data_IF_672585398491
#
_entry.id   IF_672585398491
#
_cell.length_a   1.000
_cell.length_b   1.000
_cell.length_c   1.000
_cell.angle_alpha   90.00
_cell.angle_beta   90.00
_cell.angle_gamma   90.00
#
_symmetry.space_group_name_H-M   'P 1'
#
loop_
_entity.id
_entity.type
_entity.pdbx_description
1 polymer ?
#
# COMPACT_ATOMS: atom_id res chain seq x y z
N UNK A 1 8.34 -16.55 -6.99
CA UNK A 1 7.04 -15.81 -6.27
C UNK A 1 6.93 -15.96 -5.14
N UNK A 2 6.77 -14.90 -3.75
CA UNK A 2 6.13 -16.04 -2.84
C UNK A 2 6.20 -14.60 -2.07
N UNK A 3 5.25 -14.30 -0.62
CA UNK A 3 5.00 -13.48 0.08
C UNK A 3 5.69 -14.15 1.96
N UNK A 4 6.63 -13.32 2.53
CA UNK A 4 7.16 -13.48 3.58
C UNK A 4 7.57 -12.26 4.48
N UNK A 5 7.56 -11.10 4.02
CA UNK A 5 7.87 -9.91 4.77
C UNK A 5 8.45 -9.88 5.99
N UNK A 6 8.10 -10.21 7.05
CA UNK A 6 8.33 -10.15 8.53
C UNK A 6 9.37 -11.25 8.34
N UNK A 7 9.80 -12.48 7.69
CA UNK A 7 10.56 -13.11 7.98
C UNK A 7 11.76 -12.37 6.91
N UNK A 8 11.63 -12.35 5.88
CA UNK A 8 12.77 -11.67 5.26
C UNK A 8 13.09 -10.67 6.13
N UNK A 9 12.82 -9.63 6.70
CA UNK A 9 13.16 -8.72 7.60
C UNK A 9 14.05 -9.11 8.42
N UNK A 10 13.65 -9.91 9.09
CA UNK A 10 14.46 -10.42 10.11
C UNK A 10 16.21 -11.06 9.83
N UNK A 11 16.27 -11.30 8.68
CA UNK A 11 17.37 -11.93 8.24
C UNK A 11 18.44 -10.92 8.34
N UNK A 12 19.29 -11.43 8.71
CA UNK A 12 21.13 -10.55 9.07
C UNK A 12 21.89 -9.54 8.06
N UNK A 13 21.57 -10.32 6.28
CA UNK A 13 21.26 -9.87 5.56
C UNK A 13 20.67 -8.98 4.55
N UNK A 14 19.71 -8.48 4.94
CA UNK A 14 18.69 -7.98 4.62
C UNK A 14 18.62 -6.09 5.51
N UNK A 15 18.11 -5.24 4.35
CA UNK A 15 17.51 -4.11 4.96
C UNK A 15 16.53 -3.79 5.10
N UNK A 16 16.06 -4.23 6.20
CA UNK A 16 14.77 -3.74 6.56
C UNK A 16 14.27 -2.65 6.50
N UNK A 17 15.23 -1.59 6.43
CA UNK A 17 14.22 0.28 6.17
C UNK A 17 14.16 0.06 4.73
N UNK A 18 14.64 -0.50 3.40
CA UNK A 18 14.29 -0.26 2.37
C UNK A 18 13.58 -1.36 1.57
N UNK A 19 13.34 -2.82 2.25
CA UNK A 19 12.45 -3.53 1.56
C UNK A 19 11.06 -3.48 1.76
N UNK A 20 10.67 -4.00 0.45
CA UNK A 20 8.92 -3.07 0.40
C UNK A 20 8.01 -5.01 0.21
N UNK A 21 7.20 -4.79 0.17
CA UNK A 21 6.21 -5.79 -0.43
C UNK A 21 5.39 -5.07 -1.78
N UNK A 22 4.63 -5.79 -2.10
CA UNK A 22 3.08 -5.43 -3.04
C UNK A 22 2.09 -6.41 -2.84
N UNK A 23 2.09 -7.05 -1.70
CA UNK A 23 1.45 -7.50 -1.01
C UNK A 23 0.78 -6.47 0.07
N UNK A 24 -0.79 -5.32 -0.59
CA UNK A 24 -0.87 -4.87 0.84
C UNK A 24 -1.60 -5.13 2.23
N UNK A 25 -1.78 -6.39 2.19
CA UNK A 25 -2.28 -7.22 3.22
C UNK A 25 -1.19 -7.49 3.97
N UNK A 26 -0.24 -8.18 3.62
CA UNK A 26 1.03 -8.06 4.37
C UNK A 26 1.69 -6.88 4.99
N UNK A 27 1.33 -5.99 4.21
CA UNK A 27 2.31 -4.78 4.66
C UNK A 27 1.13 -4.40 5.85
N UNK A 28 -0.12 -4.41 5.99
CA UNK A 28 -1.29 -3.73 7.03
C UNK A 28 -0.76 -4.76 8.38
N UNK A 29 -0.38 -6.10 8.39
CA UNK A 29 0.01 -6.91 9.29
C UNK A 29 1.52 -6.97 9.75
N UNK A 30 2.75 -6.33 9.11
CA UNK A 30 3.77 -6.55 9.51
C UNK A 30 3.97 -4.73 9.74
N UNK A 31 3.83 -3.79 9.01
CA UNK A 31 4.24 -2.50 9.15
C UNK A 31 2.85 -1.44 9.84
N UNK A 32 1.34 -1.83 9.38
CA UNK A 32 0.47 -1.46 10.17
C UNK A 32 0.08 -0.18 9.12
N UNK A 33 -1.00 0.46 9.37
CA UNK A 33 -1.82 1.03 9.12
C UNK A 33 -1.68 2.38 7.80
N UNK A 34 -0.63 2.82 8.33
CA UNK A 34 0.36 4.13 7.45
C UNK A 34 0.92 3.94 6.68
N UNK A 35 2.03 2.49 6.69
CA UNK A 35 2.66 1.69 5.97
C UNK A 35 1.74 1.75 4.37
N UNK A 36 0.71 1.04 4.61
CA UNK A 36 -0.80 0.95 4.16
C UNK A 36 -0.77 1.81 3.28
N UNK A 37 -1.37 3.10 3.64
CA UNK A 37 -1.63 4.13 3.13
C UNK A 37 -0.33 4.58 2.50
N UNK A 38 0.71 3.93 2.51
CA UNK A 38 2.20 4.70 1.41
C UNK A 38 2.13 4.03 0.54
N UNK A 39 1.96 2.77 0.80
CA UNK A 39 2.16 1.47 0.01
C UNK A 39 1.13 1.82 -1.20
N UNK A 40 -0.07 2.08 -0.91
CA UNK A 40 -0.89 2.16 -1.78
C UNK A 40 -0.88 3.43 -2.67
N UNK A 41 -0.46 4.51 -1.92
CA UNK A 41 0.00 5.50 -2.77
C UNK A 41 0.83 5.73 -3.99
N UNK A 42 1.60 4.67 -3.15
CA UNK A 42 3.15 4.41 -4.71
C UNK A 42 2.54 3.60 -5.41
N UNK A 43 2.14 2.10 -5.34
CA UNK A 43 1.37 1.28 -6.58
C UNK A 43 0.72 1.97 -7.43
N UNK A 44 -0.59 2.96 -7.39
CA UNK A 44 -1.26 3.38 -7.69
C UNK A 44 -0.47 4.53 -8.89
N UNK A 45 0.40 5.18 -8.13
CA UNK A 45 1.09 5.89 -8.92
C UNK A 45 2.41 5.56 -9.90
N UNK A 46 2.97 3.97 -9.35
CA UNK A 46 3.66 2.90 -10.74
C UNK A 46 2.77 2.69 -11.60
N UNK A 47 1.19 2.17 -11.40
CA UNK A 47 0.40 2.04 -12.63
C UNK A 47 0.10 3.09 -13.27
N UNK A 48 -0.49 4.56 -12.61
CA UNK A 48 -0.70 5.19 -13.77
C UNK A 48 -0.09 6.27 -14.38
N UNK A 49 1.54 6.21 -13.89
CA UNK A 49 2.56 6.59 -14.57
C UNK A 49 3.03 5.71 -15.38
N UNK A 50 3.02 4.47 -15.48
CA UNK A 50 3.64 3.50 -16.21
C UNK A 50 2.99 4.00 -17.95
N UNK A 51 1.53 4.09 -17.79
CA UNK A 51 0.55 4.24 -19.19
C UNK A 51 1.45 5.69 -19.88
N UNK A 52 1.93 6.42 -19.11
CA UNK A 52 2.43 8.07 -19.46
C UNK A 52 1.53 8.74 -18.75
N UNK A 53 0.35 8.34 -17.99
CA UNK A 53 -0.69 9.71 -17.18
C UNK A 53 -0.59 10.06 -16.63
N UNK A 54 -0.68 11.29 -16.26
CA UNK A 54 -0.41 11.96 -14.65
C UNK A 54 -1.98 12.63 -14.27
N UNK A 55 -1.94 11.96 -12.85
CA UNK A 55 -3.13 12.34 -11.68
C UNK A 55 -2.30 13.08 -10.56
N UNK A 56 -3.06 14.24 -10.61
CA UNK A 56 -2.43 14.87 -9.28
C UNK A 56 -2.00 14.35 -7.85
N UNK A 57 -1.03 14.41 -7.07
CA UNK A 57 -0.86 13.76 -5.96
C UNK A 57 -2.34 14.12 -5.38
N UNK A 58 -2.42 15.42 -5.13
CA UNK A 58 -4.26 15.44 -4.05
C UNK A 58 -5.26 14.35 -4.43
N UNK A 59 -5.57 14.06 -5.82
CA UNK A 59 -6.48 12.97 -6.28
C UNK A 59 -5.60 11.95 -5.29
N UNK A 60 -4.56 11.24 -5.80
CA UNK A 60 -4.53 10.06 -4.86
C UNK A 60 -4.32 10.08 -3.54
N UNK A 61 -4.13 11.01 -2.91
CA UNK A 61 -3.66 11.09 -1.54
C UNK A 61 -5.19 11.08 -0.97
N UNK A 62 -5.57 11.95 -1.75
CA UNK A 62 -7.24 11.59 -1.07
C UNK A 62 -8.08 10.86 -1.11
N UNK A 63 -7.63 9.99 -2.03
CA UNK A 63 -8.24 7.84 -1.82
C UNK A 63 -7.86 7.48 -0.97
N UNK A 64 -6.54 7.35 -0.75
CA UNK A 64 -5.15 6.49 -0.12
C UNK A 64 -6.11 6.89 1.40
N UNK A 65 -6.16 7.79 1.34
CA UNK A 65 -6.50 8.92 2.97
C UNK A 65 -8.40 7.85 3.16
N UNK A 66 -8.75 8.06 2.40
CA UNK A 66 -10.43 7.63 2.60
C UNK A 66 -10.20 6.10 2.47
N UNK A 67 -9.39 4.93 2.01
CA UNK A 67 -9.08 3.54 2.01
C UNK A 67 -8.60 3.01 3.55
N UNK A 68 -8.25 4.32 4.14
CA UNK A 68 -7.06 3.96 5.74
C UNK A 68 -7.42 4.22 6.76
N UNK A 69 -8.61 5.85 6.69
CA UNK A 69 -8.69 6.67 7.87
C UNK A 69 -9.64 6.09 8.59
N UNK A 70 -10.18 4.83 8.70
CA UNK A 70 -10.92 3.98 9.51
C UNK A 70 -10.13 3.07 10.50
N UNK A 71 -8.97 3.13 10.32
CA UNK A 71 -7.76 2.15 11.05
C UNK A 71 -7.36 0.62 10.23
N UNK A 72 -8.31 0.16 9.53
CA UNK A 72 -8.12 -0.79 8.76
C UNK A 72 -8.14 -0.29 7.25
N UNK A 73 -7.85 -1.48 6.46
CA UNK A 73 -7.63 -1.22 4.59
C UNK A 73 -9.64 -1.48 4.16
N UNK A 74 -10.20 -0.16 3.38
CA UNK A 74 -11.32 -0.05 3.01
C UNK A 74 -11.19 -0.64 1.33
N UNK A 75 -11.27 -1.66 1.12
CA UNK A 75 -11.68 -1.88 -0.42
C UNK A 75 -12.81 -0.97 -1.22
N UNK A 76 -12.20 -0.48 -1.98
CA UNK A 76 -13.94 0.56 -3.06
C UNK A 76 -13.74 -0.50 -4.14
N UNK A 77 -15.06 -1.36 -3.98
CA UNK A 77 -15.74 -1.92 -4.69
C UNK A 77 -17.16 -1.47 -5.83
N UNK A 78 -17.83 -2.06 -6.69
CA UNK A 78 -18.69 -1.62 -7.46
C UNK A 78 -19.93 -1.34 -6.43
N UNK A 79 -20.12 -2.21 -5.36
CA UNK A 79 -20.91 -1.70 -3.96
C UNK A 79 -20.41 -0.68 -3.23
N UNK A 80 -19.54 0.10 -3.73
CA UNK A 80 -19.07 1.38 -2.91
C UNK A 80 -18.22 1.06 -1.66
N UNK A 81 -18.04 1.94 -0.71
CA UNK A 81 -17.52 1.27 0.68
C UNK A 81 -18.13 1.02 1.27
N UNK A 82 -17.93 -0.44 1.56
CA UNK A 82 -19.02 -1.22 2.63
C UNK A 82 -18.58 -0.69 3.79
N UNK A 83 -19.41 -0.69 4.72
CA UNK A 83 -18.78 0.18 5.81
C UNK A 83 -18.33 -0.66 6.94
#
# INVERSE_FOLDING_TARGET
>A
DGTALLRVLSEPMIDPVRTTSNDICEIFEVLGIEAVRKSIEREMHNVISFDGSYVNYRHLALLCDVMTAKGHLMAITRHGINR
#
